data_IF_952125709248
#
_entry.id   IF_952125709248
#
_cell.length_a   1.000
_cell.length_b   1.000
_cell.length_c   1.000
_cell.angle_alpha   90.00
_cell.angle_beta   90.00
_cell.angle_gamma   90.00
#
_symmetry.space_group_name_H-M   'P 1'
#
loop_
_entity.id
_entity.type
_entity.pdbx_description
1 polymer ?
#
# COMPACT_ATOMS: atom_id res chain seq x y z
N UNK A 1 2.29 -31.44 -11.71
CA UNK A 1 1.76 -30.79 -10.69
C UNK A 1 1.13 -29.43 -11.23
N UNK A 2 -0.16 -29.16 -11.70
CA UNK A 2 -0.26 -27.74 -12.67
C UNK A 2 -0.46 -26.61 -11.44
N UNK A 3 -0.19 -26.77 -10.28
CA UNK A 3 -0.83 -26.01 -8.86
C UNK A 3 0.49 -24.04 -8.99
N UNK A 4 2.05 -24.36 -9.57
CA UNK A 4 2.09 -23.17 -9.22
C UNK A 4 1.82 -21.38 -10.07
N UNK A 5 1.30 -22.09 -11.41
CA UNK A 5 1.00 -21.20 -12.28
C UNK A 5 -0.24 -20.24 -12.04
N UNK A 6 -1.29 -20.90 -11.26
CA UNK A 6 -2.20 -20.49 -10.50
C UNK A 6 -2.26 -19.68 -9.44
N UNK A 7 -1.30 -19.83 -8.74
CA UNK A 7 -0.74 -19.21 -7.20
C UNK A 7 -0.18 -18.01 -7.94
N UNK A 8 0.96 -18.20 -8.94
CA UNK A 8 1.76 -17.11 -9.44
C UNK A 8 0.74 -16.05 -9.31
N UNK A 9 -0.37 -16.42 -10.65
CA UNK A 9 -1.42 -14.95 -10.99
C UNK A 9 -2.70 -14.67 -9.57
N UNK A 10 -2.67 -15.62 -8.90
CA UNK A 10 -3.42 -15.01 -7.51
C UNK A 10 -2.72 -14.05 -6.67
N UNK A 11 -1.25 -14.29 -6.55
CA UNK A 11 -0.28 -13.27 -6.34
C UNK A 11 0.05 -12.01 -7.09
N UNK A 12 -0.62 -11.99 -8.36
CA UNK A 12 0.07 -11.04 -9.15
C UNK A 12 -1.58 -10.18 -9.29
N UNK A 13 -2.90 -10.77 -8.63
CA UNK A 13 -3.60 -10.08 -8.69
C UNK A 13 -3.99 -9.30 -7.12
N UNK A 14 -3.27 -9.67 -6.25
CA UNK A 14 -3.37 -9.60 -5.11
C UNK A 14 -2.25 -7.97 -4.71
N UNK A 15 -1.20 -7.88 -5.31
CA UNK A 15 -0.23 -7.26 -5.87
C UNK A 15 -0.83 -6.17 -6.55
N UNK A 16 -1.54 -6.24 -7.31
CA UNK A 16 -1.95 -5.12 -7.81
C UNK A 16 -3.77 -4.43 -7.10
N UNK A 17 -4.29 -5.18 -6.37
CA UNK A 17 -4.70 -4.51 -5.21
C UNK A 17 -4.51 -3.86 -4.30
N UNK A 18 -3.19 -4.28 -4.07
CA UNK A 18 -2.27 -3.62 -2.89
C UNK A 18 -1.63 -2.05 -3.67
N UNK A 19 -1.33 -2.00 -4.86
CA UNK A 19 -0.95 -1.06 -5.41
C UNK A 19 -2.01 -0.04 -5.59
N UNK A 20 -2.63 -0.43 -5.80
CA UNK A 20 -4.34 0.48 -6.24
C UNK A 20 -4.84 0.87 -4.61
N UNK A 21 -4.77 0.44 -3.71
CA UNK A 21 -5.06 0.83 -2.61
C UNK A 21 -4.02 1.77 -1.54
N UNK A 22 -2.35 2.08 -2.10
CA UNK A 22 -1.80 2.14 -1.89
C UNK A 22 -1.58 3.54 -2.39
N UNK A 23 -1.63 3.63 -3.88
CA UNK A 23 -1.99 5.02 -4.65
C UNK A 23 -3.37 6.17 -3.87
N UNK A 24 -4.45 5.02 -3.70
CA UNK A 24 -6.00 5.90 -2.88
C UNK A 24 -5.09 6.48 -1.61
N UNK A 25 -4.46 5.58 -0.79
CA UNK A 25 -3.88 6.54 0.27
C UNK A 25 -2.99 7.82 0.33
N UNK A 26 -1.69 7.36 -1.36
CA UNK A 26 -1.39 8.72 -0.93
C UNK A 26 -2.08 9.54 -1.19
N UNK A 27 -3.16 9.29 -2.26
CA UNK A 27 -3.71 10.88 -2.97
C UNK A 27 -4.45 11.49 -1.76
N UNK A 28 -5.33 10.57 -0.48
CA UNK A 28 -5.80 10.91 0.45
C UNK A 28 -4.73 11.64 1.61
N UNK A 29 -3.75 11.07 1.39
CA UNK A 29 -2.58 12.07 2.53
C UNK A 29 -2.05 13.45 1.64
N UNK A 30 -2.35 13.03 0.28
CA UNK A 30 -1.84 14.69 -0.24
C UNK A 30 -3.11 15.69 -0.34
N UNK A 31 -4.28 15.07 -0.45
CA UNK A 31 -5.67 15.82 -0.48
C UNK A 31 -5.88 16.33 1.04
N UNK A 32 -5.76 15.52 2.08
CA UNK A 32 -5.43 15.80 3.48
C UNK A 32 -4.33 17.09 3.73
N UNK A 33 -2.88 17.36 3.27
CA UNK A 33 -2.07 17.92 3.27
C UNK A 33 -2.14 19.35 2.54
N UNK A 34 -2.68 19.26 1.22
CA UNK A 34 -3.09 20.75 0.30
C UNK A 34 -4.06 21.01 1.03
N UNK A 35 -5.37 20.17 2.13
CA UNK A 35 -6.23 20.88 2.83
C UNK A 35 -6.29 22.26 3.33
N UNK A 36 -4.47 21.57 4.07
CA UNK A 36 -3.64 22.18 5.66
C UNK A 36 -2.71 23.09 4.83
N UNK A 37 -2.71 23.80 3.47
CA UNK A 37 -1.69 24.15 3.11
C UNK A 37 -0.61 24.02 3.23
N UNK A 38 0.06 22.67 3.53
CA UNK A 38 1.25 22.37 3.51
C UNK A 38 1.56 22.42 4.68
N UNK A 39 1.02 22.41 5.79
CA UNK A 39 1.71 22.47 7.22
C UNK A 39 0.91 21.70 8.25
N UNK A 40 1.69 20.75 8.97
CA UNK A 40 1.14 20.15 10.14
C UNK A 40 0.89 21.25 11.14
N UNK A 41 0.83 22.54 11.60
CA UNK A 41 0.44 23.24 12.24
C UNK A 41 -0.41 24.01 11.67
N UNK A 42 -1.61 23.75 10.53
CA UNK A 42 -2.55 24.42 10.83
C UNK A 42 -3.96 23.00 10.95
N UNK A 43 -3.23 21.55 10.94
CA UNK A 43 -3.93 20.73 10.93
C UNK A 43 -4.75 20.72 12.68
N UNK A 44 -5.71 20.76 12.69
CA UNK A 44 -6.97 20.13 13.75
C UNK A 44 -6.54 19.20 14.01
N UNK A 45 -6.31 18.71 15.42
CA UNK A 45 -5.95 17.44 16.10
C UNK A 45 -7.02 16.01 15.44
N UNK A 46 -7.80 16.49 15.01
CA UNK A 46 -8.80 15.13 13.90
C UNK A 46 -7.92 14.80 12.55
N UNK A 47 -7.68 16.45 11.76
CA UNK A 47 -6.97 16.31 11.04
C UNK A 47 -5.91 15.49 10.77
N UNK A 48 -5.08 15.66 12.26
CA UNK A 48 -3.52 14.98 12.69
C UNK A 48 -3.61 13.61 12.86
N UNK A 49 -5.09 13.18 13.42
CA UNK A 49 -4.86 11.78 13.90
C UNK A 49 -5.15 11.26 12.59
N UNK A 50 -6.20 11.74 11.55
CA UNK A 50 -6.36 11.18 10.60
C UNK A 50 -5.12 10.69 9.47
N UNK A 51 -4.36 11.54 9.52
CA UNK A 51 -3.19 11.61 8.73
C UNK A 51 -2.38 10.69 9.39
N UNK A 52 -2.08 10.58 10.39
CA UNK A 52 -1.19 9.27 11.27
C UNK A 52 -1.66 8.14 11.05
N UNK A 53 -3.53 7.94 10.95
CA UNK A 53 -4.07 6.20 10.37
C UNK A 53 -3.66 5.98 8.79
N UNK A 54 -4.13 7.28 7.92
CA UNK A 54 -3.65 6.92 6.43
C UNK A 54 -1.88 6.37 6.27
N UNK A 55 -1.06 7.23 6.95
CA UNK A 55 0.30 7.21 7.44
C UNK A 55 0.65 5.65 7.63
N UNK A 56 -0.14 5.05 8.61
CA UNK A 56 0.65 3.82 9.16
C UNK A 56 -0.03 2.81 8.28
N UNK A 57 -1.65 2.80 7.64
CA UNK A 57 -2.59 1.85 6.80
C UNK A 57 -1.36 1.93 5.21
N UNK A 58 -0.75 3.07 4.85
CA UNK A 58 0.13 3.15 3.69
C UNK A 58 1.82 2.29 4.06
N UNK A 59 2.07 2.92 5.43
CA UNK A 59 3.08 1.57 5.60
C UNK A 59 2.88 0.30 5.59
N UNK A 60 1.70 -0.11 6.16
CA UNK A 60 1.36 -1.69 5.88
C UNK A 60 0.93 -2.00 4.55
N UNK A 61 -0.05 -1.32 3.60
CA UNK A 61 0.41 -1.77 2.49
C UNK A 61 1.96 -1.96 1.70
N UNK A 62 2.85 -0.96 2.04
CA UNK A 62 3.76 -1.03 1.70
C UNK A 62 4.76 -2.49 1.85
N UNK A 63 4.52 -2.63 3.25
CA UNK A 63 5.20 -3.57 3.54
C UNK A 63 4.35 -5.47 2.80
N UNK A 64 3.35 -5.21 3.27
CA UNK A 64 2.62 -6.30 2.09
C UNK A 64 3.16 -6.75 0.75
N UNK A 65 2.89 -5.27 0.56
CA UNK A 65 3.93 -5.66 -0.99
C UNK A 65 4.78 -6.04 -1.70
N UNK A 66 5.79 -5.52 -0.24
CA UNK A 66 7.27 -6.01 -0.64
C UNK A 66 7.04 -7.62 -0.05
N UNK A 67 6.17 -7.98 0.91
CA UNK A 67 6.55 -9.64 1.16
C UNK A 67 5.98 -10.36 0.07
N UNK A 68 4.91 -9.81 -0.54
CA UNK A 68 4.37 -10.53 -1.85
C UNK A 68 5.47 -10.48 -3.20
N UNK A 69 5.90 -9.35 -3.39
CA UNK A 69 7.32 -9.17 -4.62
C UNK A 69 8.19 -10.54 -3.99
N UNK A 70 8.82 -10.71 -2.71
CA UNK A 70 9.89 -11.63 -1.80
C UNK A 70 9.17 -12.96 -2.61
N UNK A 71 8.11 -13.47 -2.03
CA UNK A 71 7.11 -14.60 -2.40
C UNK A 71 7.21 -14.78 -4.33
N UNK A 72 6.84 -13.85 -4.91
CA UNK A 72 7.31 -13.93 -6.66
C UNK A 72 8.26 -14.22 -7.15
N UNK A 73 9.61 -13.82 -6.62
CA UNK A 73 10.84 -13.53 -6.74
C UNK A 73 10.86 -15.36 -6.40
N UNK A 74 10.93 -15.69 -5.49
CA UNK A 74 10.97 -17.36 -5.03
C UNK A 74 10.26 -18.46 -5.77
N UNK A 75 9.08 -18.26 -5.99
CA UNK A 75 8.40 -19.35 -7.16
C UNK A 75 8.66 -19.00 -8.22
N UNK A 76 9.35 -18.20 -8.79
CA UNK A 76 10.15 -17.35 -10.32
C UNK A 76 11.59 -18.50 -10.92
N UNK A 77 12.43 -18.53 -9.58
CA UNK A 77 13.38 -19.20 -9.18
C UNK A 77 13.61 -20.85 -8.83
N UNK A 78 12.39 -20.85 -8.25
CA UNK A 78 12.45 -22.47 -7.90
C UNK A 78 11.60 -23.17 -9.10
N UNK A 79 11.51 -22.75 -10.25
CA UNK A 79 10.93 -23.34 -11.63
C UNK A 79 11.97 -23.52 -12.36
#
# INVERSE_FOLDING_TARGET
MPDGENDTLQKIQIYRELVEKYETLDAEIDALLAKNSGSSKNMSDEDRDHLRKLAWERAETLNHMRILEEQLKIDTDDN
#
